data_IF_771671923860
#
_entry.id   IF_771671923860
#
_cell.length_a   1.000
_cell.length_b   1.000
_cell.length_c   1.000
_cell.angle_alpha   90.00
_cell.angle_beta   90.00
_cell.angle_gamma   90.00
#
_symmetry.space_group_name_H-M   'P 1'
#
loop_
_entity.id
_entity.type
_entity.pdbx_description
1 polymer ?
#
# COMPACT_ATOMS: atom_id res chain seq x y z
N UNK A 1 11.01 11.65 -22.00
CA UNK A 1 10.28 10.84 -21.29
C UNK A 1 10.11 11.10 -20.10
N UNK A 2 9.22 11.11 -19.52
CA UNK A 2 9.12 11.54 -18.11
C UNK A 2 9.98 10.18 -16.93
N UNK A 3 10.37 10.46 -16.04
CA UNK A 3 10.50 9.57 -15.26
C UNK A 3 8.96 8.42 -14.89
N UNK A 4 8.68 7.13 -14.91
CA UNK A 4 7.39 6.56 -14.68
C UNK A 4 7.56 6.40 -13.35
N UNK A 5 6.14 6.14 -12.98
CA UNK A 5 5.48 5.83 -11.73
C UNK A 5 6.02 4.71 -10.72
N UNK A 6 6.69 4.45 -9.76
CA UNK A 6 7.36 3.30 -9.23
C UNK A 6 5.99 2.60 -7.75
N UNK A 7 5.27 1.59 -8.37
CA UNK A 7 4.54 1.13 -7.70
C UNK A 7 4.89 -0.93 -7.52
N UNK A 8 4.73 -0.85 -6.11
CA UNK A 8 5.07 -1.88 -5.29
C UNK A 8 4.23 -3.08 -5.74
N UNK A 9 4.19 -4.18 -6.48
CA UNK A 9 3.38 -5.11 -6.47
C UNK A 9 3.98 -6.57 -5.56
N UNK A 10 2.78 -7.32 -5.27
CA UNK A 10 3.53 -8.90 -5.57
C UNK A 10 3.06 -9.74 -6.51
N UNK A 11 4.31 -10.60 -6.36
CA UNK A 11 5.12 -10.93 -7.68
C UNK A 11 4.16 -11.98 -8.21
N UNK A 12 2.98 -12.51 -7.51
CA UNK A 12 2.32 -13.81 -8.43
C UNK A 12 1.51 -12.96 -9.43
N UNK A 13 0.92 -11.95 -9.06
CA UNK A 13 0.18 -10.81 -10.05
C UNK A 13 0.73 -10.44 -11.03
N UNK A 14 2.14 -10.56 -11.49
CA UNK A 14 2.99 -10.04 -12.66
C UNK A 14 3.07 -11.73 -13.73
N UNK A 15 2.49 -12.77 -13.11
CA UNK A 15 2.54 -14.02 -13.91
C UNK A 15 4.03 -14.59 -13.06
N UNK A 16 4.64 -14.45 -12.10
CA UNK A 16 5.71 -15.20 -11.75
C UNK A 16 5.22 -15.97 -10.93
N UNK A 17 5.78 -17.27 -10.91
CA UNK A 17 5.22 -18.42 -10.95
C UNK A 17 5.96 -18.59 -9.47
N UNK A 18 5.43 -17.83 -8.04
CA UNK A 18 5.78 -17.62 -6.97
C UNK A 18 5.43 -18.27 -6.10
N UNK A 19 3.98 -18.89 -6.49
CA UNK A 19 2.91 -19.38 -5.05
C UNK A 19 3.29 -20.22 -4.67
N UNK A 20 2.47 -20.60 -3.35
CA UNK A 20 2.81 -21.76 -2.71
C UNK A 20 2.42 -23.36 -3.68
N UNK A 21 2.12 -22.99 -4.80
CA UNK A 21 1.28 -24.37 -5.65
C UNK A 21 2.16 -24.39 -6.57
N UNK A 22 3.18 -23.16 -6.93
CA UNK A 22 4.19 -23.14 -8.30
C UNK A 22 3.67 -22.82 -9.08
N UNK A 23 2.34 -21.93 -9.23
CA UNK A 23 1.57 -21.07 -10.28
C UNK A 23 1.78 -19.72 -10.14
N UNK A 24 0.90 -18.93 -10.88
CA UNK A 24 0.98 -17.49 -11.01
C UNK A 24 -0.46 -17.00 -10.63
N UNK A 25 -0.55 -15.88 -10.84
CA UNK A 25 -1.70 -15.37 -10.58
C UNK A 25 -1.94 -13.85 -11.44
N UNK A 26 -1.47 -13.86 -12.57
CA UNK A 26 -1.29 -13.30 -13.73
C UNK A 26 -2.90 -12.17 -14.03
N UNK A 27 -2.47 -10.93 -13.65
CA UNK A 27 -3.54 -9.74 -13.69
C UNK A 27 -3.52 -9.09 -14.94
N UNK A 28 -4.34 -9.55 -15.75
CA UNK A 28 -3.86 -8.51 -17.41
C UNK A 28 -4.16 -7.08 -17.44
N UNK A 29 -4.99 -6.49 -15.91
CA UNK A 29 -5.04 -5.45 -16.23
C UNK A 29 -4.13 -4.55 -15.26
N UNK A 30 -3.64 -5.15 -14.39
CA UNK A 30 -1.93 -4.45 -13.93
C UNK A 30 -0.97 -4.45 -14.78
N UNK A 31 -0.85 -5.76 -15.66
CA UNK A 31 0.51 -5.73 -16.92
C UNK A 31 0.20 -5.26 -18.01
N UNK A 32 -0.92 -5.24 -18.71
CA UNK A 32 -0.73 -4.54 -20.08
C UNK A 32 -1.89 -3.57 -19.95
N UNK A 33 -2.52 -2.88 -18.83
CA UNK A 33 -3.41 -1.62 -19.16
C UNK A 33 -2.21 -0.63 -18.13
N UNK A 34 -2.30 -0.81 -16.54
CA UNK A 34 -1.76 -0.21 -15.63
C UNK A 34 0.13 -0.03 -16.18
N UNK A 35 0.33 -1.19 -16.41
CA UNK A 35 1.97 -1.62 -16.76
C UNK A 35 2.54 -0.86 -17.46
N UNK A 36 1.82 0.03 -18.35
CA UNK A 36 2.02 1.13 -19.48
C UNK A 36 2.50 2.00 -18.72
N UNK A 37 2.00 2.78 -17.72
CA UNK A 37 2.07 3.75 -17.13
C UNK A 37 3.24 3.84 -16.03
N UNK A 38 3.43 2.86 -15.52
CA UNK A 38 4.10 2.65 -13.90
C UNK A 38 5.50 1.23 -14.57
N UNK A 39 5.89 1.65 -13.22
CA UNK A 39 7.04 0.65 -13.49
C UNK A 39 6.78 -0.22 -12.16
N UNK A 40 7.12 -0.83 -11.97
CA UNK A 40 6.69 -2.54 -11.13
C UNK A 40 7.88 -2.72 -10.33
N UNK A 41 7.82 -2.39 -9.09
CA UNK A 41 8.46 -2.89 -7.50
C UNK A 41 8.18 -4.43 -7.27
N UNK A 42 8.48 -5.42 -7.76
CA UNK A 42 7.89 -6.75 -7.59
C UNK A 42 8.32 -7.42 -6.26
N UNK A 43 7.26 -7.52 -5.29
CA UNK A 43 7.94 -8.23 -3.94
C UNK A 43 7.39 -9.36 -4.03
N UNK A 44 8.40 -10.80 -3.60
CA UNK A 44 7.53 -11.70 -2.56
C UNK A 44 8.08 -12.44 -1.61
N UNK A 45 7.12 -11.99 -0.46
CA UNK A 45 7.77 -12.44 1.03
C UNK A 45 7.89 -13.57 1.08
N UNK A 46 7.64 -14.65 0.68
CA UNK A 46 7.76 -16.18 0.88
C UNK A 46 8.86 -16.70 0.38
N UNK A 47 9.04 -15.79 -1.21
CA UNK A 47 10.16 -16.54 -2.09
C UNK A 47 11.36 -15.68 -1.63
N UNK A 48 11.60 -14.23 -1.27
CA UNK A 48 12.45 -13.30 -0.71
C UNK A 48 12.59 -13.65 0.94
N UNK A 49 11.91 -14.17 1.31
CA UNK A 49 12.27 -14.85 2.99
C UNK A 49 13.07 -16.10 2.79
N UNK A 50 12.77 -16.99 2.02
CA UNK A 50 13.90 -17.89 1.53
C UNK A 50 13.03 -19.84 1.31
N UNK A 51 11.81 -19.46 1.52
CA UNK A 51 10.63 -20.63 1.20
C UNK A 51 10.81 -20.73 -0.25
N UNK A 52 10.92 -22.41 -0.53
CA UNK A 52 10.74 -23.10 -1.53
C UNK A 52 9.05 -22.57 -2.94
N UNK A 53 10.12 -23.01 -3.81
CA UNK A 53 8.37 -23.06 -4.96
C UNK A 53 8.29 -24.38 -5.57
N UNK A 54 7.77 -24.74 -5.35
CA UNK A 54 6.39 -24.86 -4.59
C UNK A 54 6.88 -25.03 -2.47
N UNK A 55 5.91 -24.91 -2.06
CA UNK A 55 6.14 -25.10 -0.77
C UNK A 55 4.51 -25.34 -0.06
N UNK A 56 4.93 -25.87 1.22
CA UNK A 56 3.37 -25.72 2.03
C UNK A 56 2.53 -24.81 2.11
N UNK A 57 1.17 -24.74 2.32
CA UNK A 57 0.48 -23.94 2.52
C UNK A 57 0.78 -23.38 4.08
N UNK A 58 0.49 -21.73 4.03
CA UNK A 58 0.78 -21.11 5.25
C UNK A 58 -0.87 -20.58 5.71
N UNK A 59 -1.18 -20.37 7.47
CA UNK A 59 -2.13 -19.93 7.34
C UNK A 59 -1.58 -18.96 8.84
N UNK A 60 -2.65 -17.76 8.89
CA UNK A 60 -2.53 -17.14 10.23
C UNK A 60 -3.31 -17.49 11.51
N UNK A 61 -2.75 -17.89 12.43
CA UNK A 61 -2.79 -18.61 13.69
C UNK A 61 -2.81 -17.48 15.04
N UNK A 62 -4.18 -17.70 15.77
CA UNK A 62 -3.78 -16.96 17.16
C UNK A 62 -4.51 -15.51 16.90
N UNK A 63 -4.41 -14.31 17.96
CA UNK A 63 -5.05 -13.38 18.07
C UNK A 63 -4.47 -12.90 16.71
N UNK A 64 -5.69 -11.98 15.86
CA UNK A 64 -5.94 -11.02 15.04
C UNK A 64 -4.86 -9.80 14.67
N UNK A 65 -4.67 -9.48 16.31
CA UNK A 65 -3.86 -8.33 16.20
C UNK A 65 -2.13 -8.61 16.66
N UNK A 66 -2.07 -9.90 16.53
CA UNK A 66 -0.76 -10.59 16.69
C UNK A 66 -0.55 -11.99 16.10
N UNK A 67 -0.61 -12.15 14.91
CA UNK A 67 -0.91 -13.50 14.49
C UNK A 67 0.55 -14.00 13.94
N UNK A 68 0.48 -15.49 14.20
CA UNK A 68 1.46 -16.35 14.29
C UNK A 68 1.46 -16.76 12.59
N UNK A 69 1.96 -16.97 11.83
CA UNK A 69 2.43 -17.47 10.53
C UNK A 69 2.58 -18.69 10.50
N UNK A 70 1.94 -19.75 10.12
CA UNK A 70 2.18 -21.37 10.77
C UNK A 70 1.68 -22.12 9.24
N UNK A 71 2.61 -23.21 9.01
CA UNK A 71 2.25 -24.26 7.83
C UNK A 71 0.83 -25.02 8.05
N UNK A 72 0.36 -25.86 7.30
CA UNK A 72 -0.72 -25.85 7.79
C UNK A 72 -0.91 -27.61 8.55
N UNK A 73 0.03 -28.12 7.95
CA UNK A 73 0.59 -29.72 8.02
C UNK A 73 1.36 -29.71 9.09
N UNK A 74 2.44 -29.10 8.78
CA UNK A 74 3.43 -29.26 9.51
C UNK A 74 3.90 -28.30 11.03
N UNK A 75 2.92 -27.38 10.95
CA UNK A 75 2.86 -26.54 11.97
C UNK A 75 4.17 -25.75 12.10
N UNK A 76 5.00 -25.31 11.32
CA UNK A 76 6.54 -24.83 11.38
C UNK A 76 6.01 -23.54 11.88
N UNK A 77 6.55 -22.78 12.29
CA UNK A 77 6.55 -21.20 12.56
C UNK A 77 7.31 -20.76 11.95
N UNK A 78 7.03 -19.72 10.62
CA UNK A 78 7.37 -18.77 10.30
C UNK A 78 7.28 -17.27 10.58
N UNK A 79 7.09 -16.86 11.34
CA UNK A 79 6.43 -15.64 12.07
C UNK A 79 7.95 -14.71 12.33
N UNK A 80 8.57 -15.25 13.09
CA UNK A 80 9.66 -14.20 13.35
C UNK A 80 10.96 -13.63 12.46
N UNK A 81 11.08 -14.85 11.60
CA UNK A 81 11.98 -15.07 10.51
C UNK A 81 11.16 -13.76 9.12
N UNK A 82 9.98 -13.79 9.29
CA UNK A 82 9.34 -13.21 8.23
C UNK A 82 8.90 -11.92 8.58
N UNK A 83 8.63 -11.55 9.86
CA UNK A 83 9.13 -10.24 10.71
C UNK A 83 10.00 -9.68 10.10
N UNK A 84 11.55 -10.21 10.69
CA UNK A 84 13.21 -9.78 10.56
C UNK A 84 13.11 -9.86 9.19
N UNK A 85 12.76 -10.29 7.96
CA UNK A 85 12.55 -10.16 6.49
C UNK A 85 11.71 -9.18 6.35
N UNK A 86 10.86 -8.74 6.18
CA UNK A 86 9.53 -7.62 6.22
C UNK A 86 10.40 -6.61 6.95
N UNK A 87 10.65 -6.53 7.77
CA UNK A 87 11.63 -5.05 8.49
C UNK A 87 12.99 -4.42 7.80
N UNK A 88 13.36 -5.69 6.85
CA UNK A 88 14.81 -5.33 6.07
C UNK A 88 14.28 -4.83 5.18
N UNK A 89 13.66 -5.61 4.28
CA UNK A 89 12.43 -5.27 2.94
C UNK A 89 11.90 -3.74 2.86
N UNK A 90 11.04 -3.68 4.14
CA UNK A 90 10.57 -2.17 4.76
C UNK A 90 11.52 -1.09 4.13
N UNK A 91 12.65 -1.47 4.89
CA UNK A 91 13.89 -0.15 4.76
C UNK A 91 14.83 -0.45 3.31
N UNK A 92 14.69 -1.10 2.43
CA UNK A 92 14.81 -1.08 1.01
C UNK A 92 13.90 -0.69 0.41
N UNK A 93 12.41 -0.63 0.32
CA UNK A 93 11.08 0.19 -0.43
C UNK A 93 10.87 1.70 0.18
N UNK A 94 11.56 1.62 1.38
CA UNK A 94 11.81 3.02 1.64
C UNK A 94 12.52 4.26 0.46
N UNK A 95 13.99 3.66 0.02
CA UNK A 95 14.44 3.97 -1.21
C UNK A 95 14.11 4.02 -2.37
N UNK A 96 12.96 3.01 -2.45
CA UNK A 96 12.75 3.48 -3.90
C UNK A 96 11.43 3.92 -4.25
N UNK A 97 11.25 5.59 -3.24
CA UNK A 97 10.47 6.01 -4.11
C UNK A 97 8.48 5.92 -4.46
N UNK A 98 8.57 4.64 -4.00
CA UNK A 98 7.12 4.18 -4.45
C UNK A 98 6.07 4.79 -4.27
N UNK A 99 5.03 4.85 -4.77
CA UNK A 99 4.27 6.30 -4.99
C UNK A 99 2.45 5.13 -4.52
N UNK A 100 2.64 3.98 -4.63
CA UNK A 100 2.00 2.75 -4.33
C UNK A 100 1.95 1.82 -4.02
N UNK A 101 1.04 0.57 -3.62
CA UNK A 101 1.35 -0.47 -3.61
C UNK A 101 -0.07 -1.49 -3.54
N UNK A 102 -0.07 -2.78 -4.67
CA UNK A 102 -0.73 -3.58 -4.92
C UNK A 102 -0.64 -5.03 -4.41
N UNK A 103 -1.17 -5.38 -3.42
CA UNK A 103 -1.11 -6.39 -2.80
C UNK A 103 -2.00 -7.69 -3.53
N UNK A 104 -1.30 -9.05 -3.38
CA UNK A 104 -2.16 -10.19 -3.36
C UNK A 104 -3.42 -10.54 -2.08
N UNK A 105 -4.80 -10.40 -2.42
CA UNK A 105 -6.13 -10.04 -1.67
C UNK A 105 -5.70 -11.86 -0.91
N UNK A 106 -5.91 -11.52 0.75
CA UNK A 106 -6.22 -12.82 1.52
C UNK A 106 -5.10 -13.79 1.83
N UNK A 107 -4.08 -13.31 1.06
CA UNK A 107 -2.69 -14.00 1.25
C UNK A 107 -2.04 -13.69 3.05
N UNK A 108 -1.84 -15.14 3.39
CA UNK A 108 -0.81 -15.00 5.42
C UNK A 108 0.34 -14.35 5.05
N UNK A 109 0.82 -14.04 4.12
CA UNK A 109 1.86 -12.84 4.53
C UNK A 109 1.66 -11.65 3.55
N UNK A 110 1.05 -11.41 2.29
CA UNK A 110 0.81 -10.14 1.70
C UNK A 110 -0.37 -9.09 2.05
N UNK A 111 -1.60 -10.50 2.38
CA UNK A 111 -2.46 -9.17 2.04
C UNK A 111 -2.68 -8.33 3.19
N UNK A 112 -3.55 -7.33 3.00
CA UNK A 112 -3.39 -6.09 4.00
C UNK A 112 -5.26 -5.64 5.02
N UNK A 113 -6.16 -6.43 4.22
CA UNK A 113 -7.04 -6.73 5.15
C UNK A 113 -8.41 -8.14 4.69
N UNK A 114 -8.92 -8.37 5.93
CA UNK A 114 -9.85 -9.72 5.42
C UNK A 114 -9.10 -11.22 4.99
N UNK A 115 -7.71 -11.02 5.85
CA UNK A 115 -6.80 -12.32 5.75
C UNK A 115 -7.66 -13.42 6.93
N UNK A 116 -7.61 -14.05 6.69
CA UNK A 116 -8.48 -15.60 7.63
C UNK A 116 -7.43 -15.53 9.07
N UNK A 117 -7.36 -14.99 10.49
CA UNK A 117 -6.88 -15.81 11.53
C UNK A 117 -7.06 -16.92 12.11
N UNK A 118 -6.91 -18.01 12.64
CA UNK A 118 -7.35 -19.39 12.35
C UNK A 118 -7.09 -19.05 14.51
N UNK A 119 -8.46 -18.72 15.44
CA UNK A 119 -8.37 -19.01 16.81
C UNK A 119 -7.86 -20.64 17.22
N UNK A 120 -7.78 -20.69 18.39
CA UNK A 120 -7.42 -22.14 18.84
C UNK A 120 -9.08 -22.41 18.99
N UNK A 121 -10.31 -22.52 18.52
CA UNK A 121 -11.54 -23.26 18.53
C UNK A 121 -11.73 -23.37 16.87
N UNK A 122 -10.49 -23.33 16.28
CA UNK A 122 -10.52 -23.52 14.40
C UNK A 122 -11.52 -22.68 13.84
N UNK A 123 -12.84 -21.34 14.29
CA UNK A 123 -13.00 -20.76 13.43
C UNK A 123 -11.87 -19.41 13.27
N UNK A 124 -12.52 -19.09 12.22
CA UNK A 124 -11.73 -18.31 11.05
C UNK A 124 -12.23 -16.49 11.70
N UNK A 125 -11.50 -16.12 12.27
CA UNK A 125 -11.84 -14.01 11.88
C UNK A 125 -11.48 -14.03 10.54
N UNK A 126 -11.87 -12.77 9.76
CA UNK A 126 -11.35 -12.52 8.66
C UNK A 126 -11.69 -10.44 9.14
N UNK A 127 -10.58 -10.58 10.25
CA UNK A 127 -10.35 -9.22 10.40
C UNK A 127 -8.11 -9.35 10.58
N UNK A 128 -8.03 -10.13 10.23
CA UNK A 128 -6.26 -9.88 10.15
C UNK A 128 -5.72 -9.44 8.79
N UNK A 129 -4.28 -8.99 9.11
CA UNK A 129 -3.59 -8.33 7.33
C UNK A 129 -2.15 -10.07 7.86
N UNK A 130 -2.17 -10.26 7.03
CA UNK A 130 -0.18 -10.64 6.31
C UNK A 130 0.48 -10.26 7.45
N UNK A 131 1.34 -10.84 7.65
CA UNK A 131 2.76 -10.38 8.11
C UNK A 131 3.56 -9.39 7.50
N UNK A 132 3.76 -9.70 6.31
CA UNK A 132 4.35 -8.01 5.50
C UNK A 132 2.88 -7.06 5.33
N UNK A 133 2.23 -7.33 5.14
CA UNK A 133 0.72 -6.21 4.42
C UNK A 133 0.77 -5.21 5.54
N UNK A 134 0.43 -5.88 7.21
CA UNK A 134 0.37 -5.35 8.15
C UNK A 134 1.50 -4.39 8.39
N UNK A 135 2.74 -5.06 8.29
CA UNK A 135 4.13 -4.21 8.68
C UNK A 135 4.10 -2.97 8.12
N UNK A 136 3.69 -3.24 6.64
CA UNK A 136 3.81 -2.20 5.31
C UNK A 136 3.19 -1.05 5.56
N UNK A 137 1.32 -0.95 6.10
CA UNK A 137 0.37 -0.33 6.10
C UNK A 137 1.15 0.54 7.53
N UNK A 138 1.70 0.13 8.33
CA UNK A 138 2.29 0.69 9.40
C UNK A 138 3.43 1.33 9.16
N UNK A 139 4.81 1.11 7.98
CA UNK A 139 5.35 1.87 7.83
C UNK A 139 5.38 3.09 6.75
N UNK A 140 4.10 2.78 5.90
CA UNK A 140 3.74 3.68 4.97
C UNK A 140 2.24 4.12 4.98
N UNK A 141 2.20 4.74 6.19
CA UNK A 141 0.83 4.99 6.92
C UNK A 141 0.07 6.09 5.34
N UNK A 142 1.02 6.91 4.90
CA UNK A 142 0.50 7.74 3.76
C UNK A 142 0.42 7.32 2.22
N UNK A 143 1.11 6.19 2.17
CA UNK A 143 1.43 5.37 1.12
C UNK A 143 0.20 4.75 0.27
N UNK A 144 -0.60 5.20 -0.91
CA UNK A 144 -1.44 4.42 -1.09
C UNK A 144 -1.43 3.26 -1.61
N UNK A 145 -2.48 1.78 -0.37
CA UNK A 145 -2.41 0.27 -0.87
C UNK A 145 -3.58 0.00 -1.32
N UNK A 146 -3.19 -0.81 -1.94
CA UNK A 146 -4.72 -1.68 -2.49
C UNK A 146 -4.41 -3.30 -2.81
N UNK A 147 -5.61 -3.90 -3.23
CA UNK A 147 -5.49 -5.21 -2.57
C UNK A 147 -6.04 -5.64 -4.24
N UNK A 148 -5.86 -6.51 -5.22
CA UNK A 148 -6.28 -7.14 -5.98
C UNK A 148 -7.72 -7.76 -6.62
N UNK A 149 -7.87 -7.67 -5.66
CA UNK A 149 -9.79 -8.23 -5.18
C UNK A 149 -10.50 -6.80 -5.40
N UNK A 150 -10.49 -5.76 -4.71
CA UNK A 150 -10.38 -4.57 -4.59
C UNK A 150 -10.48 -3.48 -5.99
N UNK A 151 -9.44 -3.48 -6.86
CA UNK A 151 -9.00 -3.18 -8.20
C UNK A 151 -10.10 -3.88 -9.05
N UNK A 152 -10.67 -4.85 -8.97
CA UNK A 152 -11.54 -5.44 -10.05
C UNK A 152 -13.16 -4.23 -9.71
N UNK A 153 -13.10 -3.43 -8.42
CA UNK A 153 -14.19 -2.56 -8.46
C UNK A 153 -14.13 -1.14 -9.00
N UNK A 154 -14.54 -0.79 -10.40
CA UNK A 154 -13.76 0.38 -10.82
C UNK A 154 -14.16 1.80 -10.09
N UNK A 155 -14.71 1.78 -8.94
CA UNK A 155 -14.68 3.58 -8.33
C UNK A 155 -13.76 3.50 -7.32
N UNK A 156 -13.36 1.90 -6.63
CA UNK A 156 -11.84 2.06 -5.82
C UNK A 156 -10.47 2.14 -6.71
N UNK A 157 -10.96 1.34 -7.74
CA UNK A 157 -9.76 1.17 -8.95
C UNK A 157 -9.34 2.77 -9.28
N UNK A 158 -9.93 3.51 -9.79
CA UNK A 158 -9.79 5.36 -9.74
C UNK A 158 -9.43 6.02 -8.88
N UNK A 159 -10.12 5.75 -7.62
CA UNK A 159 -9.36 6.54 -6.38
C UNK A 159 -7.74 6.08 -5.81
N UNK A 160 -8.03 4.50 -6.07
CA UNK A 160 -6.56 4.09 -5.83
C UNK A 160 -5.68 5.16 -6.68
N UNK A 161 -5.73 4.79 -8.49
CA UNK A 161 -4.88 5.49 -8.79
C UNK A 161 -4.98 7.25 -8.83
N UNK A 162 -6.09 7.88 -8.81
CA UNK A 162 -6.03 9.30 -8.33
C UNK A 162 -5.18 9.59 -7.08
N UNK A 163 -5.03 8.64 -6.16
CA UNK A 163 -4.07 8.87 -4.75
C UNK A 163 -2.61 8.74 -5.16
N UNK A 164 -2.64 7.47 -5.96
CA UNK A 164 -0.87 7.76 -6.58
C UNK A 164 -0.34 8.34 -7.38
N UNK A 165 -1.38 9.15 -8.45
CA UNK A 165 -0.43 10.35 -9.15
C UNK A 165 -0.48 11.89 -7.99
N UNK A 166 -1.52 11.94 -7.27
CA UNK A 166 -1.60 13.23 -6.46
C UNK A 166 -0.57 12.93 -5.34
N UNK A 167 -0.05 11.50 -4.70
CA UNK A 167 1.32 11.44 -4.24
C UNK A 167 2.40 11.21 -4.75
N UNK A 168 2.60 11.20 -6.22
CA UNK A 168 4.10 11.62 -6.90
C UNK A 168 4.05 12.56 -6.79
N UNK A 169 2.98 13.80 -7.37
CA UNK A 169 3.02 15.43 -7.59
C UNK A 169 3.48 15.54 -6.19
N UNK A 170 2.73 15.08 -4.93
CA UNK A 170 3.52 15.50 -3.43
C UNK A 170 4.64 15.67 -3.17
N UNK A 171 5.21 14.17 -3.56
CA UNK A 171 6.72 13.82 -3.59
C UNK A 171 8.24 15.02 -4.46
N UNK A 172 7.58 15.34 -5.85
CA UNK A 172 7.80 16.31 -6.63
C UNK A 172 7.70 17.36 -6.01
N UNK A 173 7.13 18.05 -5.78
CA UNK A 173 6.35 18.77 -4.43
C UNK A 173 7.44 19.26 -3.71
N UNK A 174 7.76 18.07 -2.63
CA UNK A 174 8.41 17.85 -1.71
C UNK A 174 10.02 18.11 -2.18
N UNK A 175 10.41 17.51 -2.76
CA UNK A 175 11.53 17.41 -3.24
C UNK A 175 12.07 19.04 -4.26
N UNK A 176 11.12 19.19 -5.01
CA UNK A 176 11.48 20.67 -5.76
C UNK A 176 11.05 21.96 -4.85
N UNK A 177 10.01 22.49 -5.05
CA UNK A 177 9.58 24.00 -4.65
C UNK A 177 8.84 23.54 -3.41
N UNK A 178 9.26 23.36 -2.80
CA UNK A 178 8.32 23.12 -1.57
C UNK A 178 8.52 24.37 -0.17
N UNK A 179 8.33 25.41 -1.21
CA UNK A 179 8.27 27.10 -0.06
C UNK A 179 6.12 26.85 -0.14
N UNK A 180 6.40 28.07 0.73
CA UNK A 180 4.45 28.34 0.70
C UNK A 180 3.99 28.53 -0.93
N UNK A 181 4.37 29.49 -1.24
CA UNK A 181 4.17 29.67 -3.08
C UNK A 181 3.74 28.12 -3.85
N UNK A 182 4.71 27.21 -3.78
CA UNK A 182 4.89 25.55 -4.09
C UNK A 182 3.22 24.97 -3.78
N UNK A 183 3.34 25.53 -2.30
CA UNK A 183 2.36 24.30 -1.67
C UNK A 183 0.51 25.23 -1.87
N UNK A 184 0.84 26.37 -2.06
CA UNK A 184 -0.79 27.43 -3.18
C UNK A 184 -0.93 26.91 -4.09
N UNK A 185 0.74 26.87 -4.64
CA UNK A 185 -0.10 25.99 -6.26
C UNK A 185 -0.16 24.72 -6.32
N UNK A 186 0.23 24.06 -5.57
CA UNK A 186 -0.11 22.56 -5.41
C UNK A 186 -1.79 22.50 -4.89
N UNK A 187 -1.97 23.19 -3.84
CA UNK A 187 -3.19 22.84 -3.47
C UNK A 187 -4.45 23.41 -4.68
N UNK A 188 -3.92 24.52 -4.90
CA UNK A 188 -4.91 24.84 -6.04
C UNK A 188 -5.35 23.96 -7.34
N UNK A 189 -4.09 23.42 -7.61
CA UNK A 189 -4.51 22.24 -8.72
C UNK A 189 -5.13 21.13 -8.40
N UNK A 190 -5.09 20.94 -6.87
CA UNK A 190 -6.22 19.52 -6.41
C UNK A 190 -7.65 20.07 -5.48
N UNK A 191 -7.56 20.62 -5.33
CA UNK A 191 -8.71 21.08 -4.52
C UNK A 191 -9.93 21.00 -4.92
N UNK A 192 -10.53 20.97 -6.20
CA UNK A 192 -11.63 20.39 -6.59
C UNK A 192 -11.35 18.64 -7.19
N UNK A 193 -10.49 18.43 -6.91
CA UNK A 193 -10.46 16.90 -6.68
C UNK A 193 -10.73 16.51 -5.16
N UNK A 194 -9.99 17.15 -4.40
CA UNK A 194 -10.13 16.84 -2.86
C UNK A 194 -11.86 17.13 -2.66
N UNK A 195 -12.65 18.29 -3.42
CA UNK A 195 -13.89 18.54 -3.46
C UNK A 195 -14.47 18.01 -3.56
N UNK A 196 -14.55 16.87 -4.47
CA UNK A 196 -15.41 15.85 -5.11
C UNK A 196 -15.27 14.71 -3.72
N UNK A 197 -14.61 14.17 -3.43
CA UNK A 197 -13.75 13.14 -2.37
C UNK A 197 -14.63 13.92 -1.20
N UNK A 198 -14.56 14.71 -0.44
CA UNK A 198 -14.22 15.58 0.36
C UNK A 198 -15.03 17.00 0.75
N UNK A 199 -15.90 17.52 0.61
CA UNK A 199 -15.78 19.15 0.86
C UNK A 199 -15.62 19.42 2.21
N UNK A 200 -15.50 18.39 3.37
CA UNK A 200 -15.29 19.03 4.85
C UNK A 200 -13.49 18.80 4.53
N UNK A 201 -12.86 17.99 4.08
CA UNK A 201 -11.50 18.18 3.53
C UNK A 201 -10.78 19.37 3.04
N UNK A 202 -11.49 19.48 2.02
CA UNK A 202 -11.55 21.09 0.96
C UNK A 202 -11.20 22.09 2.23
N UNK A 203 -12.13 22.60 3.12
CA UNK A 203 -12.91 23.33 3.55
C UNK A 203 -11.45 23.68 5.03
N UNK A 204 -11.34 22.29 5.15
CA UNK A 204 -9.76 22.50 6.12
C UNK A 204 -8.24 22.48 5.90
N UNK A 205 -8.27 21.92 4.61
CA UNK A 205 -7.04 22.56 4.30
C UNK A 205 -6.76 23.25 3.10
N UNK A 206 -7.69 24.34 3.08
CA UNK A 206 -8.00 26.01 2.73
C UNK A 206 -8.05 26.04 3.34
N UNK A 207 -8.19 26.44 4.80
CA UNK A 207 -7.91 27.00 5.88
C UNK A 207 -6.68 26.81 6.11
N UNK A 208 -6.09 25.85 6.24
CA UNK A 208 -4.81 25.13 6.55
C UNK A 208 -3.48 25.81 5.72
N UNK A 209 -3.96 26.43 4.51
CA UNK A 209 -3.12 26.85 3.32
C UNK A 209 -3.01 28.05 3.80
N UNK A 210 -4.26 28.91 4.29
CA UNK A 210 -4.36 30.07 4.44
C UNK A 210 -3.41 31.09 5.24
N UNK A 211 -3.60 29.88 6.31
CA UNK A 211 -2.55 29.84 7.73
C UNK A 211 -0.97 29.58 7.66
N UNK A 212 -1.07 29.08 7.03
CA UNK A 212 0.13 28.51 6.60
C UNK A 212 1.42 28.70 7.20
N UNK A 213 1.33 30.46 6.90
CA UNK A 213 2.60 31.38 7.99
C UNK A 213 2.50 30.88 9.06
N UNK A 214 1.72 30.94 9.57
CA UNK A 214 2.07 30.11 11.71
C UNK A 214 2.48 28.96 11.45
N UNK A 215 3.25 28.17 11.00
CA UNK A 215 3.75 27.22 10.57
C UNK A 215 4.58 26.96 10.39
N UNK A 216 6.08 25.78 11.13
CA UNK A 216 7.14 25.62 10.53
C UNK A 216 6.93 25.01 8.96
N UNK A 217 7.61 24.96 8.28
CA UNK A 217 7.21 23.97 6.58
C UNK A 217 7.37 22.87 6.77
N UNK A 218 8.20 21.64 8.07
CA UNK A 218 8.00 20.48 7.88
C UNK A 218 6.92 20.33 8.20
N UNK A 219 6.14 20.55 9.47
CA UNK A 219 4.90 21.23 10.46
C UNK A 219 3.79 21.14 9.39
N UNK A 220 3.99 22.05 8.57
CA UNK A 220 2.50 22.41 7.75
C UNK A 220 2.76 21.53 6.43
N UNK A 221 3.78 20.75 6.00
CA UNK A 221 3.90 19.55 5.19
C UNK A 221 2.91 18.16 5.35
N UNK A 222 3.59 18.05 6.68
CA UNK A 222 3.02 17.12 6.98
C UNK A 222 1.40 16.79 7.68
N UNK A 223 1.30 17.89 7.68
CA UNK A 223 -0.75 17.84 8.19
C UNK A 223 -1.28 18.22 7.17
N UNK A 224 -0.12 18.89 6.10
CA UNK A 224 -1.27 19.06 4.48
C UNK A 224 -1.74 17.39 4.21
N UNK A 225 -0.27 17.24 3.84
CA UNK A 225 -0.34 15.39 3.26
C UNK A 225 -1.42 14.55 3.72
N UNK A 226 -1.29 14.25 5.35
CA UNK A 226 -1.88 13.50 5.97
C UNK A 226 -3.24 14.02 5.88
N UNK A 227 -3.97 15.22 5.84
CA UNK A 227 -5.22 15.75 5.47
C UNK A 227 -5.99 15.19 4.26
N UNK A 228 -4.86 15.79 3.21
CA UNK A 228 -4.71 15.38 1.66
C UNK A 228 -5.38 13.72 1.40
N UNK A 229 -4.58 13.02 1.84
CA UNK A 229 -4.19 11.21 1.65
C UNK A 229 -5.28 10.81 2.80
N UNK A 230 -6.19 11.30 3.58
CA UNK A 230 -7.19 10.64 4.14
C UNK A 230 -8.41 11.34 3.40
N UNK A 231 -8.79 12.34 3.37
CA UNK A 231 -9.97 12.92 2.02
C UNK A 231 -10.19 12.72 0.80
N UNK A 232 -8.82 12.08 0.15
CA UNK A 232 -8.90 11.46 -0.95
C UNK A 232 -8.74 9.87 -0.86
N UNK A 233 -8.70 9.37 0.29
CA UNK A 233 -9.62 8.03 0.57
C UNK A 233 -11.24 7.90 0.47
N UNK A 234 -11.69 9.01 0.72
CA UNK A 234 -13.15 8.52 0.64
C UNK A 234 -13.47 8.88 -1.13
N UNK A 235 -14.45 7.91 -1.40
CA UNK A 235 -15.36 7.90 -3.05
C UNK A 235 -16.00 9.27 -2.94
N UNK A 236 -15.64 9.72 -4.16
CA UNK A 236 -16.02 10.89 -4.65
C UNK A 236 -17.59 10.80 -5.63
#
# INVERSE_FOLDING_TARGET
MGEKIKIGISRCLLGENVRYDGGHKLDHYLTETLGMYVDWVGVCPEVEYGLPVPREAMRLVGEPGSPRLLTIRTKVDHTEGMKKWAHSKLKELEKENLCGFIFKSKSPSSGIKGVKVYSETGVPSKSGAGIFGGAFLNRFPLLPAEDDGRLHDPQLRENFIERVFVYRRWLDFAAGDSSMKGLVAFHTDHKFLLMAHSPEHYRRLGKLVAEGKKYRREELHSKYIRQLMDGLRLLA
#
